data_IF_092278994185
#
_entry.id   IF_092278994185
#
_cell.length_a   1.000
_cell.length_b   1.000
_cell.length_c   1.000
_cell.angle_alpha   90.00
_cell.angle_beta   90.00
_cell.angle_gamma   90.00
#
_symmetry.space_group_name_H-M   'P 1'
#
loop_
_entity.id
_entity.type
_entity.pdbx_description
1 polymer ?
#
# COMPACT_ATOMS: atom_id res chain seq x y z
N UNK A 1 -10.30 -2.37 0.40
CA UNK A 1 -9.10 -2.01 -0.03
C UNK A 1 -8.60 -0.43 0.24
N UNK A 2 -7.35 -0.12 0.55
CA UNK A 2 -6.63 0.81 1.39
C UNK A 2 -5.79 1.05 0.00
N UNK A 3 -5.96 2.76 -0.35
CA UNK A 3 -5.18 3.30 -0.64
C UNK A 3 -4.50 4.53 -0.71
N UNK A 4 -3.52 4.44 -0.38
CA UNK A 4 -2.82 5.82 0.18
C UNK A 4 -2.04 6.26 -1.14
N UNK A 5 -2.46 7.82 -0.80
CA UNK A 5 -1.82 8.85 -1.69
C UNK A 5 -1.13 9.87 -1.15
N UNK A 6 -0.52 10.37 0.61
CA UNK A 6 -0.20 11.05 0.91
C UNK A 6 1.38 10.38 1.05
N UNK A 7 2.42 11.43 1.22
CA UNK A 7 3.49 10.81 1.66
C UNK A 7 3.52 10.62 3.21
N UNK A 8 4.23 9.20 2.96
CA UNK A 8 4.60 8.60 4.78
C UNK A 8 5.27 9.49 5.63
N UNK A 9 6.03 10.15 5.48
CA UNK A 9 7.26 11.04 6.41
C UNK A 9 6.73 12.01 6.62
N UNK A 10 6.73 12.29 8.53
CA UNK A 10 6.24 13.37 8.64
C UNK A 10 4.55 13.63 8.76
N UNK A 11 4.21 12.24 8.54
CA UNK A 11 2.47 12.14 8.69
C UNK A 11 1.87 11.04 10.05
N UNK A 12 0.82 11.00 10.65
CA UNK A 12 0.55 9.60 10.78
C UNK A 12 -0.71 9.24 10.02
N UNK A 13 -0.88 9.74 8.85
CA UNK A 13 -1.59 8.55 7.64
C UNK A 13 -1.21 6.98 7.61
N UNK A 14 -0.21 6.98 7.15
CA UNK A 14 0.15 5.65 6.47
C UNK A 14 0.36 4.70 7.61
N UNK A 15 0.72 4.92 8.88
CA UNK A 15 0.98 4.44 10.35
C UNK A 15 -0.24 3.97 10.83
N UNK A 16 -1.31 5.10 10.93
CA UNK A 16 -2.93 4.65 11.27
C UNK A 16 -3.32 3.71 10.16
N UNK A 17 -2.74 4.20 8.87
CA UNK A 17 -3.60 3.31 8.00
C UNK A 17 -2.92 1.75 7.57
N UNK A 18 -1.53 2.05 7.95
CA UNK A 18 -1.10 0.04 8.28
C UNK A 18 -2.15 -0.12 9.66
N UNK A 19 -1.98 -0.04 10.63
CA UNK A 19 -2.73 -0.25 11.82
C UNK A 19 -4.07 -0.70 11.70
N UNK A 20 -4.85 0.20 10.27
CA UNK A 20 -6.19 0.08 10.33
C UNK A 20 -6.33 -1.30 9.33
N UNK A 21 -5.88 -1.28 8.61
CA UNK A 21 -5.26 -3.00 7.67
C UNK A 21 -5.15 -4.09 8.47
N UNK A 22 -4.35 -3.64 9.30
CA UNK A 22 -4.23 -5.08 10.04
C UNK A 22 -5.30 -5.24 11.11
N UNK A 23 -6.05 -4.60 11.20
CA UNK A 23 -7.19 -4.47 11.88
C UNK A 23 -8.62 -5.41 11.26
N UNK A 24 -8.85 -5.16 10.15
CA UNK A 24 -9.38 -5.54 9.41
C UNK A 24 -8.58 -7.02 8.50
N UNK A 25 -7.64 -7.31 9.23
CA UNK A 25 -7.05 -8.74 8.68
C UNK A 25 -7.38 -9.53 9.89
N UNK A 26 -7.31 -9.03 11.40
CA UNK A 26 -7.69 -9.64 12.17
C UNK A 26 -9.16 -9.99 12.92
N UNK A 27 -9.48 -10.51 13.95
CA UNK A 27 -10.79 -10.94 14.76
C UNK A 27 -11.61 -11.88 14.00
N UNK A 28 -13.23 -11.63 14.27
CA UNK A 28 -14.25 -12.89 13.93
C UNK A 28 -14.13 -12.54 12.29
N UNK A 29 -14.52 -11.56 12.03
CA UNK A 29 -14.72 -10.83 10.47
C UNK A 29 -13.31 -10.93 9.82
N UNK A 30 -12.18 -11.96 9.68
CA UNK A 30 -11.59 -11.53 8.38
C UNK A 30 -11.51 -11.28 7.13
N UNK A 31 -11.43 -9.83 7.17
CA UNK A 31 -11.19 -9.35 5.68
C UNK A 31 -10.22 -9.90 4.75
N UNK A 32 -10.74 -9.76 3.61
CA UNK A 32 -9.22 -9.69 2.54
C UNK A 32 -8.76 -8.08 2.06
N UNK A 33 -7.33 -8.00 2.72
CA UNK A 33 -6.82 -6.64 2.05
C UNK A 33 -5.66 -6.30 1.16
N UNK A 34 -6.57 -5.63 0.69
CA UNK A 34 -5.16 -5.05 -0.94
C UNK A 34 -5.18 -3.48 -0.11
N UNK A 35 -3.58 -3.58 -0.63
CA UNK A 35 -3.19 -2.26 -0.47
C UNK A 35 -2.57 -1.64 -1.68
N UNK A 36 -3.25 -0.49 -2.71
CA UNK A 36 -2.77 0.20 -3.45
C UNK A 36 -2.03 1.89 -2.88
N UNK A 37 -0.84 1.71 -3.41
CA UNK A 37 0.19 2.96 -3.15
C UNK A 37 0.17 3.87 -4.85
N UNK A 38 -0.49 4.65 -3.96
CA UNK A 38 -0.26 5.77 -5.42
C UNK A 38 0.03 7.68 -4.76
N UNK A 39 0.42 8.51 -5.85
CA UNK A 39 0.68 9.56 -5.58
C UNK A 39 1.93 9.40 -4.56
N UNK A 40 2.15 10.74 -3.63
CA UNK A 40 2.77 10.29 -3.16
C UNK A 40 3.26 9.21 -2.07
N UNK A 41 1.95 8.51 -2.02
CA UNK A 41 2.33 7.23 -1.30
C UNK A 41 3.18 5.77 -2.06
N UNK A 42 4.01 6.13 -3.13
CA UNK A 42 4.70 5.27 -4.40
C UNK A 42 6.41 5.63 -3.11
N UNK A 43 6.36 6.40 -2.60
CA UNK A 43 7.70 6.37 -1.67
C UNK A 43 8.02 5.25 -0.79
N UNK A 44 6.77 4.58 -0.02
CA UNK A 44 7.05 3.47 0.91
C UNK A 44 6.92 2.37 0.37
N UNK A 45 6.82 2.13 -1.21
CA UNK A 45 7.56 1.32 -2.10
C UNK A 45 9.11 0.86 -2.32
N UNK A 46 9.87 1.80 -2.19
CA UNK A 46 10.96 2.16 -2.24
C UNK A 46 12.03 1.10 -1.72
N UNK A 47 12.81 0.17 -2.04
CA UNK A 47 14.18 -0.53 -1.76
C UNK A 47 13.97 0.50 -0.41
N UNK A 48 14.65 1.53 -0.48
CA UNK A 48 15.73 2.48 0.52
C UNK A 48 14.61 3.10 1.21
N UNK A 49 13.16 3.11 1.33
CA UNK A 49 12.46 3.24 2.12
C UNK A 49 13.00 2.99 3.82
N UNK A 50 12.63 4.08 4.56
CA UNK A 50 12.61 3.60 6.06
C UNK A 50 11.26 3.40 6.71
N UNK A 51 11.18 1.98 6.87
CA UNK A 51 10.15 1.48 7.16
C UNK A 51 9.72 1.09 8.91
N UNK A 52 11.14 1.28 9.73
CA UNK A 52 10.99 0.84 11.20
C UNK A 52 9.87 0.79 11.81
N UNK A 53 8.90 1.95 11.58
CA UNK A 53 7.91 2.19 12.51
C UNK A 53 7.00 1.19 12.82
N UNK A 54 6.77 0.50 11.14
CA UNK A 54 5.65 -0.20 10.32
C UNK A 54 6.07 -1.88 10.62
N UNK A 55 7.59 -1.76 10.63
CA UNK A 55 7.85 -3.72 10.73
C UNK A 55 6.99 -4.54 11.22
N UNK A 56 6.41 -4.41 12.37
CA UNK A 56 5.34 -5.18 12.92
C UNK A 56 4.21 -5.12 12.41
N UNK A 57 3.44 -4.44 11.77
CA UNK A 57 2.17 -4.08 10.86
C UNK A 57 2.25 -4.83 9.68
N UNK A 58 3.44 -4.64 8.80
CA UNK A 58 4.21 -5.22 7.70
C UNK A 58 4.16 -6.78 7.58
N UNK A 59 5.01 -7.37 8.96
CA UNK A 59 4.86 -8.42 8.72
C UNK A 59 3.51 -9.62 9.06
N UNK A 60 2.50 -9.05 10.48
CA UNK A 60 1.19 -9.45 10.03
C UNK A 60 0.56 -9.51 8.86
N UNK A 61 1.18 -8.13 7.92
CA UNK A 61 -0.13 -8.11 6.67
C UNK A 61 0.69 -9.32 5.97
N UNK A 62 1.94 -9.26 5.76
CA UNK A 62 2.43 -10.39 4.96
C UNK A 62 1.96 -11.54 5.48
N UNK A 63 1.90 -12.03 6.27
CA UNK A 63 1.66 -13.49 6.89
C UNK A 63 -0.07 -13.71 6.70
N UNK A 64 -0.76 -12.43 6.79
CA UNK A 64 -2.36 -12.72 6.00
C UNK A 64 -2.62 -12.75 4.83
N UNK A 65 -1.30 -12.82 3.80
CA UNK A 65 -1.21 -12.89 2.73
C UNK A 65 -1.65 -11.33 1.86
N UNK A 66 -1.64 -10.34 2.07
CA UNK A 66 -1.96 -9.24 1.61
C UNK A 66 -0.98 -8.49 0.79
N UNK A 67 -1.65 -7.92 -0.38
CA UNK A 67 -1.06 -7.72 -1.91
C UNK A 67 -1.25 -6.42 -1.95
N UNK A 68 0.27 -5.99 -2.58
CA UNK A 68 0.71 -4.66 -2.63
C UNK A 68 0.77 -4.42 -3.64
N UNK A 69 0.22 -3.36 -4.55
CA UNK A 69 0.27 -2.38 -5.42
C UNK A 69 1.14 -0.91 -5.64
N UNK A 70 1.38 -0.85 -6.74
CA UNK A 70 1.74 0.51 -6.85
C UNK A 70 2.05 0.82 -8.00
N UNK A 71 1.33 1.79 -8.48
CA UNK A 71 1.12 2.93 -9.77
C UNK A 71 2.03 3.21 -10.81
N UNK A 72 2.62 2.57 -11.81
CA UNK A 72 3.59 2.85 -12.28
C UNK A 72 3.98 4.23 -12.98
N UNK A 73 2.25 4.89 -13.15
CA UNK A 73 2.51 6.28 -13.76
C UNK A 73 3.42 7.50 -12.68
N UNK A 74 3.08 7.07 -11.35
CA UNK A 74 3.23 8.00 -10.39
C UNK A 74 4.85 7.72 -10.04
N UNK A 75 5.33 6.58 -9.92
CA UNK A 75 6.47 6.30 -10.29
C UNK A 75 7.57 6.83 -11.67
N UNK A 76 6.94 6.79 -12.72
CA UNK A 76 7.43 7.87 -14.06
C UNK A 76 7.52 8.92 -13.52
N UNK A 77 6.26 9.77 -13.65
CA UNK A 77 6.42 11.06 -13.06
C UNK A 77 7.51 11.55 -12.12
N UNK A 78 8.29 10.60 -11.14
CA UNK A 78 9.01 10.81 -10.32
C UNK A 78 10.83 10.63 -10.69
N UNK A 79 10.31 10.28 -11.78
CA UNK A 79 11.49 9.39 -12.41
C UNK A 79 12.30 8.52 -11.49
N UNK A 80 11.49 7.43 -11.09
CA UNK A 80 12.03 6.74 -10.26
C UNK A 80 11.83 5.08 -10.80
N UNK A 81 12.95 4.56 -11.20
CA UNK A 81 13.17 3.53 -11.82
C UNK A 81 11.99 2.04 -11.16
N UNK A 82 12.05 0.98 -12.21
CA UNK A 82 11.27 0.00 -11.60
C UNK A 82 12.02 -1.17 -10.75
N UNK A 83 13.70 -1.08 -10.63
CA UNK A 83 14.32 -1.00 -10.00
C UNK A 83 14.52 -0.91 -9.14
N UNK A 84 14.02 0.49 -8.41
CA UNK A 84 14.19 0.67 -7.17
C UNK A 84 12.89 0.44 -6.41
N UNK A 85 11.80 -0.29 -6.59
CA UNK A 85 10.80 -0.80 -6.07
C UNK A 85 11.24 -2.02 -5.10
N UNK A 86 11.14 -2.01 -3.81
CA UNK A 86 10.78 -3.38 -3.65
C UNK A 86 10.14 -4.65 -3.99
N UNK A 87 10.69 -5.81 -3.75
CA UNK A 87 10.05 -7.59 -4.44
C UNK A 87 8.81 -7.35 -4.26
N UNK A 88 8.09 -7.65 -3.04
CA UNK A 88 7.18 -7.87 -2.43
C UNK A 88 5.49 -6.63 -2.94
N UNK A 89 6.38 -5.53 -3.84
CA UNK A 89 5.21 -4.78 -4.32
C UNK A 89 5.09 -5.39 -5.71
N UNK A 90 3.67 -4.80 -5.90
CA UNK A 90 3.27 -5.37 -7.75
C UNK A 90 3.00 -3.96 -8.44
N UNK A 91 3.48 -3.70 -9.45
CA UNK A 91 3.57 -2.86 -10.29
C UNK A 91 2.36 -2.67 -10.64
N UNK A 92 1.31 -2.02 -11.08
CA UNK A 92 -0.02 -1.66 -12.11
C UNK A 92 -0.06 -0.33 -12.59
N UNK A 93 -0.62 -0.64 -13.99
CA UNK A 93 -0.83 0.77 -14.42
C UNK A 93 -2.28 1.44 -13.94
N UNK A 94 -2.21 2.71 -13.80
CA UNK A 94 -3.22 3.55 -13.28
C UNK A 94 -4.73 3.23 -14.23
N UNK A 95 -4.48 2.66 -15.10
CA UNK A 95 -5.89 1.92 -16.31
C UNK A 95 -6.47 1.01 -15.25
N UNK A 96 -5.68 0.12 -14.73
CA UNK A 96 -6.01 -0.97 -14.01
C UNK A 96 -6.48 -0.59 -12.77
N UNK A 97 -5.97 0.40 -12.40
CA UNK A 97 -6.70 0.61 -10.70
C UNK A 97 -7.82 0.46 -10.71
N UNK A 98 -9.12 1.12 -11.53
CA UNK A 98 -9.99 0.52 -11.03
C UNK A 98 -10.47 -0.49 -11.22
N UNK A 99 -10.23 -1.77 -11.26
CA UNK A 99 -10.74 -2.89 -11.13
C UNK A 99 -10.58 -3.06 -9.49
N UNK A 100 -9.49 -2.70 -9.06
CA UNK A 100 -9.25 -2.91 -7.55
C UNK A 100 -10.15 -1.90 -6.85
N UNK A 101 -11.06 -0.62 -7.06
CA UNK A 101 -12.04 -0.18 -6.82
C UNK A 101 -13.16 -1.16 -7.06
N UNK A 102 -13.65 -1.45 -7.68
CA UNK A 102 -14.95 -1.99 -8.14
C UNK A 102 -14.50 -3.51 -7.41
N UNK A 103 -14.16 -4.25 -7.40
CA UNK A 103 -13.82 -5.47 -6.87
C UNK A 103 -14.30 -5.20 -5.21
N UNK A 104 -13.44 -4.48 -4.72
CA UNK A 104 -13.74 -4.22 -2.98
C UNK A 104 -15.33 -3.90 -2.93
N UNK A 105 -15.44 -4.64 -1.79
CA UNK A 105 -16.74 -4.16 -1.02
C UNK A 105 -16.64 -2.88 -0.21
N UNK A 106 -15.29 -2.32 0.38
CA UNK A 106 -15.14 -1.46 0.74
C UNK A 106 -13.80 -0.58 0.49
N UNK A 107 -13.45 0.62 0.43
CA UNK A 107 -12.67 1.40 0.26
C UNK A 107 -12.61 2.19 0.97
N UNK A 108 -10.99 2.78 1.34
CA UNK A 108 -10.50 3.64 2.63
C UNK A 108 -9.42 4.06 1.63
N UNK A 109 -9.79 5.40 1.86
CA UNK A 109 -8.65 6.63 2.00
C UNK A 109 -7.62 6.95 2.91
N UNK A 110 -6.47 7.02 2.53
CA UNK A 110 -5.81 7.31 3.67
C UNK A 110 -4.10 8.46 3.12
#
# INVERSE_FOLDING_TARGET
FYYFNRAFYGTVFYTEGWRAAVGATAGIDEHEVTILLQGEGIYYSLKGADRAENLGYEATLKKAGVKYYVVKEDLDARGISNDEVAKDMNLIPRADTWKLYHEADFNLDW
#
